data_IF_814446636033
#
_entry.id   IF_814446636033
#
_cell.length_a   1.000
_cell.length_b   1.000
_cell.length_c   1.000
_cell.angle_alpha   90.00
_cell.angle_beta   90.00
_cell.angle_gamma   90.00
#
_symmetry.space_group_name_H-M   'P 1'
#
loop_
_entity.id
_entity.type
_entity.pdbx_description
1 polymer ?
#
# COMPACT_ATOMS: atom_id res chain seq x y z
N UNK A 1 33.30 17.14 4.21
CA UNK A 1 32.32 16.52 4.34
C UNK A 1 31.07 16.50 3.71
N UNK A 2 30.93 15.56 2.62
CA UNK A 2 29.62 15.46 2.16
C UNK A 2 28.91 14.46 2.22
N UNK A 3 27.41 14.54 2.23
CA UNK A 3 26.46 13.66 2.93
C UNK A 3 26.10 13.23 1.26
N UNK A 4 26.87 11.87 0.78
CA UNK A 4 26.24 11.32 0.14
C UNK A 4 24.99 10.97 0.61
N UNK A 5 23.93 11.11 0.50
CA UNK A 5 22.32 10.61 0.69
C UNK A 5 21.92 10.50 -0.99
N UNK A 6 22.48 9.33 -1.33
CA UNK A 6 21.49 8.96 -2.32
C UNK A 6 20.54 8.07 -2.30
N UNK A 7 19.26 9.05 -2.10
CA UNK A 7 17.64 7.93 -2.13
C UNK A 7 17.95 8.28 -3.93
N UNK A 8 17.73 6.57 -4.15
CA UNK A 8 17.51 6.57 -5.35
C UNK A 8 16.57 6.77 -6.05
N UNK A 9 16.30 7.90 -6.93
CA UNK A 9 15.43 8.26 -7.97
C UNK A 9 14.30 7.27 -8.63
N UNK A 10 15.01 5.73 -9.06
CA UNK A 10 14.23 5.21 -9.69
C UNK A 10 13.43 4.20 -8.23
N UNK A 11 13.73 4.00 -7.01
CA UNK A 11 12.80 3.42 -5.86
C UNK A 11 11.78 4.58 -5.21
N UNK A 12 11.71 5.64 -5.55
CA UNK A 12 10.78 6.53 -5.58
C UNK A 12 9.52 6.41 -6.88
N UNK A 13 9.85 6.32 -8.19
CA UNK A 13 9.03 5.69 -8.99
C UNK A 13 8.26 4.60 -8.99
N UNK A 14 9.28 3.45 -8.70
CA UNK A 14 8.83 2.08 -8.77
C UNK A 14 7.38 1.99 -7.27
N UNK A 15 7.69 3.31 -6.17
CA UNK A 15 6.59 2.79 -5.20
C UNK A 15 5.18 4.10 -5.79
N UNK A 16 5.79 4.83 -6.33
CA UNK A 16 4.70 5.55 -7.09
C UNK A 16 3.50 4.76 -8.20
N UNK A 17 4.29 3.89 -8.90
CA UNK A 17 3.84 3.18 -10.22
C UNK A 17 2.82 1.90 -8.87
N UNK A 18 3.90 1.85 -8.00
CA UNK A 18 3.14 0.68 -7.06
C UNK A 18 1.77 1.16 -6.15
N UNK A 19 2.02 2.40 -6.10
CA UNK A 19 0.74 3.16 -5.38
C UNK A 19 -0.15 3.09 -5.64
N UNK A 20 -0.16 3.75 -7.53
CA UNK A 20 -0.82 3.89 -8.50
C UNK A 20 -2.10 2.46 -8.92
N UNK A 21 -1.35 1.57 -8.61
CA UNK A 21 -1.67 -0.24 -9.08
C UNK A 21 -2.57 -0.52 -8.15
N UNK A 22 -1.92 -0.51 -6.85
CA UNK A 22 -2.99 -0.68 -5.66
C UNK A 22 -3.86 -0.36 -5.79
N UNK A 23 -4.12 1.21 -5.65
CA UNK A 23 -5.28 2.26 -5.74
C UNK A 23 -6.25 1.56 -6.64
N UNK A 24 -5.95 1.58 -7.77
CA UNK A 24 -6.47 0.94 -9.07
C UNK A 24 -7.23 -0.50 -8.18
N UNK A 25 -6.19 -1.66 -8.14
CA UNK A 25 -6.68 -2.77 -7.65
C UNK A 25 -7.92 -2.50 -6.56
N UNK A 26 -7.71 -1.56 -5.79
CA UNK A 26 -9.00 -1.54 -4.72
C UNK A 26 -10.14 -1.17 -4.90
N UNK A 27 -9.84 0.12 -5.87
CA UNK A 27 -11.55 0.31 -6.49
C UNK A 27 -12.10 -0.61 -7.96
N UNK A 28 -11.56 -1.78 -8.46
CA UNK A 28 -11.28 -3.00 -9.12
C UNK A 28 -12.22 -4.12 -8.06
N UNK A 29 -11.81 -4.32 -6.94
CA UNK A 29 -12.13 -5.60 -6.41
C UNK A 29 -13.55 -5.22 -5.16
N UNK A 30 -13.89 -3.94 -5.38
CA UNK A 30 -15.02 -3.49 -4.08
C UNK A 30 -14.46 -3.83 -2.89
N UNK A 31 -13.15 -4.46 -2.33
CA UNK A 31 -12.85 -5.00 -0.86
C UNK A 31 -13.47 -3.90 0.04
N UNK A 32 -14.07 -4.45 1.04
CA UNK A 32 -14.30 -3.58 2.77
C UNK A 32 -12.58 -3.32 3.17
N UNK A 33 -12.48 -1.95 3.24
CA UNK A 33 -11.56 -0.41 3.31
C UNK A 33 -10.97 -1.33 4.76
N UNK A 34 -12.03 -1.55 5.65
CA UNK A 34 -11.81 -2.23 6.78
C UNK A 34 -10.92 -3.99 6.98
N UNK A 35 -11.31 -4.39 6.24
CA UNK A 35 -11.29 -5.90 5.84
C UNK A 35 -9.82 -5.85 5.59
N UNK A 36 -9.20 -4.94 4.34
CA UNK A 36 -8.13 -5.06 3.88
C UNK A 36 -7.24 -4.42 4.99
N UNK A 37 -7.67 -3.18 5.68
CA UNK A 37 -6.59 -2.86 6.71
C UNK A 37 -6.42 -3.56 8.65
N UNK A 38 -7.29 -4.33 8.46
CA UNK A 38 -7.23 -5.24 9.30
C UNK A 38 -6.39 -6.28 8.78
N UNK A 39 -6.32 -7.21 7.59
CA UNK A 39 -5.96 -7.95 7.27
C UNK A 39 -3.70 -6.92 7.25
N UNK A 40 -3.74 -6.09 6.62
CA UNK A 40 -2.46 -5.16 6.83
C UNK A 40 -2.26 -5.36 8.25
N UNK A 41 -2.61 -4.38 9.32
CA UNK A 41 -2.27 -4.72 10.49
C UNK A 41 -1.67 -6.55 11.00
N UNK A 42 -2.76 -7.34 10.52
CA UNK A 42 -2.18 -8.53 10.71
C UNK A 42 -0.71 -8.76 10.55
N UNK A 43 -0.70 -8.71 8.95
CA UNK A 43 1.04 -8.42 8.12
C UNK A 43 1.89 -7.79 9.18
N UNK A 44 2.03 -7.11 10.22
CA UNK A 44 2.91 -6.14 10.73
C UNK A 44 2.50 -4.55 10.29
N UNK A 45 1.73 -4.32 9.44
CA UNK A 45 1.26 -2.82 8.97
C UNK A 45 1.08 -1.95 10.65
N UNK A 46 1.45 -0.45 9.93
CA UNK A 46 1.89 0.32 11.36
C UNK A 46 1.27 1.38 10.88
N UNK A 47 0.33 1.89 9.98
CA UNK A 47 -0.51 2.71 9.72
C UNK A 47 -2.07 2.94 10.58
N UNK A 48 -2.18 3.80 11.15
CA UNK A 48 -3.28 3.72 11.90
C UNK A 48 -4.38 3.83 10.22
N UNK A 49 -5.83 3.67 10.47
CA UNK A 49 -6.74 3.55 9.76
C UNK A 49 -7.08 4.68 9.03
N UNK A 50 -6.94 6.02 9.54
CA UNK A 50 -6.64 7.60 9.00
C UNK A 50 -5.96 7.52 7.99
N UNK A 51 -4.50 7.17 8.16
CA UNK A 51 -3.23 7.35 7.25
C UNK A 51 -3.30 5.95 6.25
N UNK A 52 -4.07 4.99 6.48
CA UNK A 52 -4.41 3.85 5.39
C UNK A 52 -5.42 4.88 4.04
N UNK A 53 -6.55 4.78 4.80
CA UNK A 53 -7.89 5.76 3.70
C UNK A 53 -7.65 6.73 2.98
N UNK A 54 -6.62 7.41 3.82
CA UNK A 54 -5.54 8.63 3.00
C UNK A 54 -4.50 8.18 2.01
N UNK A 55 -3.72 7.29 2.21
CA UNK A 55 -3.10 6.37 1.07
C UNK A 55 -3.78 5.33 0.04
N UNK A 56 -5.13 5.09 0.13
CA UNK A 56 -5.81 4.62 -0.92
C UNK A 56 -6.58 5.26 -1.51
N UNK A 57 -7.01 6.94 -1.09
CA UNK A 57 -7.47 7.84 -1.67
C UNK A 57 -6.22 8.99 -2.29
N UNK A 58 -5.03 8.26 -2.28
CA UNK A 58 -4.35 9.03 -3.35
C UNK A 58 -3.70 10.30 -2.76
N UNK A 59 -4.03 10.64 -1.37
CA UNK A 59 -3.91 12.03 -0.44
C UNK A 59 -2.71 11.98 0.46
N UNK A 60 -2.37 10.75 1.08
CA UNK A 60 -0.60 10.24 1.66
C UNK A 60 -0.01 9.26 0.84
N UNK A 61 1.23 9.21 1.47
CA UNK A 61 2.06 8.76 0.72
C UNK A 61 2.73 7.70 1.81
N UNK A 62 2.56 6.30 1.73
CA UNK A 62 3.18 5.76 2.99
C UNK A 62 4.75 5.08 2.36
N UNK A 63 5.67 5.04 3.63
CA UNK A 63 6.36 3.85 3.00
C UNK A 63 6.68 3.07 2.65
N UNK A 64 7.93 2.36 1.61
CA UNK A 64 7.61 1.25 0.47
C UNK A 64 7.65 0.21 1.19
N UNK A 65 8.20 -0.11 2.67
CA UNK A 65 7.82 -1.21 3.39
C UNK A 65 6.24 -1.35 3.76
N UNK A 66 5.33 -0.21 3.55
CA UNK A 66 3.91 -0.41 4.33
C UNK A 66 3.14 -0.53 3.04
N UNK A 67 3.74 -0.25 2.28
CA UNK A 67 2.99 -0.05 0.48
C UNK A 67 3.28 -1.31 -0.05
N UNK A 68 4.28 -2.45 0.34
CA UNK A 68 4.59 -3.98 0.51
C UNK A 68 3.75 -4.72 0.64
N UNK A 69 3.34 -4.10 1.84
CA UNK A 69 2.28 -4.86 2.55
C UNK A 69 1.71 -4.91 2.41
N UNK A 70 0.99 -3.88 2.25
CA UNK A 70 -1.00 -3.40 1.50
C UNK A 70 -1.01 -4.42 0.33
N UNK A 71 -0.16 -4.17 -0.69
CA UNK A 71 -0.46 -5.08 -1.71
C UNK A 71 -0.49 -6.33 -1.79
N UNK A 72 0.40 -6.98 -0.88
CA UNK A 72 0.31 -8.03 -0.19
C UNK A 72 -1.21 -8.76 0.17
N UNK A 73 -1.13 -8.17 0.95
CA UNK A 73 -2.95 -7.84 1.91
C UNK A 73 -3.91 -7.69 0.70
N UNK A 74 -3.58 -6.60 -0.08
CA UNK A 74 -4.70 -6.95 -1.49
C UNK A 74 -4.94 -7.74 -2.21
N UNK A 75 -3.49 -8.46 -2.69
CA UNK A 75 -3.81 -9.70 -3.30
C UNK A 75 -3.96 -10.69 -3.09
N UNK A 76 -3.56 -11.31 -1.75
CA UNK A 76 -4.41 -12.55 -0.91
C UNK A 76 -5.53 -12.33 -0.96
N UNK A 77 -6.39 -11.04 -0.57
CA UNK A 77 -7.49 -10.88 -0.36
C UNK A 77 -9.00 -10.99 -1.52
N UNK A 78 -7.99 -10.58 -2.52
CA UNK A 78 -8.57 -10.55 -4.02
C UNK A 78 -8.29 -11.93 -4.81
N UNK A 79 -7.30 -12.86 -4.01
CA UNK A 79 -7.24 -14.54 -4.81
C UNK A 79 -8.19 -15.43 -3.78
N UNK A 80 -8.41 -14.77 -2.77
CA UNK A 80 -9.64 -15.83 -1.93
C UNK A 80 -10.95 -15.63 -2.41
N UNK A 81 -11.79 -14.49 -3.61
CA UNK A 81 -12.75 -14.38 -3.98
C UNK A 81 -12.48 -15.07 -5.05
N UNK A 82 -12.24 -16.01 -5.66
CA UNK A 82 -12.51 -17.18 -6.64
C UNK A 82 -12.70 -18.59 -6.38
N UNK A 83 -13.54 -18.54 -5.18
CA UNK A 83 -13.96 -19.61 -5.32
C UNK A 83 -15.68 -19.55 -4.92
#
# INVERSE_FOLDING_TARGET
>A
MNADWTGDPDQLLEADEQRRDVARRFRETQLPMLKLWTYYYGLGGDADEMSFDAYLNEALHLPASQVGLIATAMRELSAGEDQ
#
